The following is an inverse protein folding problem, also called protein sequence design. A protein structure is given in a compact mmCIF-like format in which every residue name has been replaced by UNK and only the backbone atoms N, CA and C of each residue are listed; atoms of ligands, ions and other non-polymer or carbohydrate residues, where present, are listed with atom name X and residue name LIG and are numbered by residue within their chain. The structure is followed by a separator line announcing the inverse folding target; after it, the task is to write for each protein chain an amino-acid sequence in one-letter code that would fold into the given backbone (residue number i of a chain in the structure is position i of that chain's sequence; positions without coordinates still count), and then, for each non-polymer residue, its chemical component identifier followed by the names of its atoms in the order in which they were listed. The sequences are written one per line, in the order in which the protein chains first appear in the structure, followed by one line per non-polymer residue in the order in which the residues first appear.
data_IF_992307707796
#
_entry.id   IF_992307707796
#
_cell.length_a   1.000
_cell.length_b   1.000
_cell.length_c   1.000
_cell.angle_alpha   90.00
_cell.angle_beta   90.00
_cell.angle_gamma   90.00
#
_symmetry.space_group_name_H-M   'P 1'
#
loop_
_entity.id
_entity.type
_entity.pdbx_description
1 polymer ?
#
# COMPACT_ATOMS: atom_id res chain seq x y z
N UNK A 1 16.37 -10.40 1.42
CA UNK A 1 16.75 -8.73 1.17
C UNK A 1 17.96 -7.94 0.74
N UNK A 2 18.25 -7.23 0.25
CA UNK A 2 19.34 -6.38 -0.29
C UNK A 2 19.65 -5.09 -0.15
N UNK A 3 20.32 -4.78 1.05
CA UNK A 3 20.64 -3.63 1.59
C UNK A 3 19.24 -2.80 2.12
N UNK A 4 17.95 -3.57 2.95
CA UNK A 4 17.07 -3.33 3.13
C UNK A 4 16.15 -2.89 2.35
N UNK A 5 16.23 -3.11 1.35
CA UNK A 5 15.04 -3.73 0.09
C UNK A 5 14.41 -5.04 -0.23
N UNK A 6 13.21 -5.21 -0.34
CA UNK A 6 12.77 -6.67 -1.00
C UNK A 6 13.29 -6.80 -2.12
N UNK A 7 13.66 -7.64 -2.55
CA UNK A 7 14.40 -8.04 -3.54
C UNK A 7 13.23 -9.22 -4.43
N UNK A 8 12.83 -10.03 -3.74
CA UNK A 8 11.99 -11.33 -4.08
C UNK A 8 11.04 -11.34 -3.08
N UNK A 9 9.41 -11.53 -3.06
CA UNK A 9 8.23 -11.81 -2.68
C UNK A 9 7.30 -12.54 -3.20
N UNK A 10 6.45 -13.00 -2.07
CA UNK A 10 5.32 -13.98 -2.33
C UNK A 10 3.97 -13.85 -1.27
N UNK A 11 3.17 -13.50 -1.89
CA UNK A 11 1.69 -13.43 -0.98
C UNK A 11 1.29 -14.80 -1.63
N UNK A 12 0.42 -15.81 -0.49
CA UNK A 12 -0.54 -16.96 -1.35
C UNK A 12 -1.81 -16.74 -0.29
N UNK A 13 -2.85 -16.80 -1.19
CA UNK A 13 -4.24 -17.17 -0.83
C UNK A 13 -4.68 -18.19 -0.50
N UNK A 14 -4.32 -19.18 0.49
CA UNK A 14 -4.48 -20.49 0.11
C UNK A 14 -5.95 -20.73 -0.36
N UNK A 15 -7.19 -20.08 0.69
CA UNK A 15 -8.52 -20.02 0.42
C UNK A 15 -8.94 -20.47 -1.18
N UNK A 16 -8.38 -19.53 -1.65
CA UNK A 16 -8.98 -19.22 -3.22
C UNK A 16 -7.55 -20.14 -3.65
N UNK A 17 -6.77 -20.68 -3.31
CA UNK A 17 -5.71 -20.63 -4.59
C UNK A 17 -4.95 -20.26 -5.41
N UNK A 18 -4.95 -19.42 -5.29
CA UNK A 18 -3.75 -18.09 -5.59
C UNK A 18 -3.17 -17.57 -4.67
N UNK A 19 -1.98 -17.28 -6.04
CA UNK A 19 -0.20 -16.78 -5.38
C UNK A 19 -0.08 -15.51 -6.42
N UNK A 20 0.76 -14.69 -5.81
CA UNK A 20 1.55 -13.56 -6.18
C UNK A 20 3.07 -13.29 -5.41
N UNK A 21 3.65 -13.17 -7.13
CA UNK A 21 5.33 -13.15 -6.97
C UNK A 21 5.90 -12.15 -7.52
N UNK A 22 6.94 -11.71 -7.15
CA UNK A 22 7.64 -10.92 -7.61
C UNK A 22 9.33 -10.33 -7.29
N UNK A 23 9.84 -10.39 -8.70
CA UNK A 23 10.83 -9.95 -8.67
C UNK A 23 11.30 -8.51 -8.53
N UNK A 24 12.31 -8.74 -7.87
CA UNK A 24 12.90 -6.48 -8.51
C UNK A 24 13.58 -6.59 -9.94
N UNK A 25 12.64 -5.57 -10.72
CA UNK A 25 12.98 -5.57 -11.57
C UNK A 25 12.22 -6.28 -12.75
N UNK A 26 11.94 -7.67 -12.24
CA UNK A 26 11.14 -9.00 -12.97
C UNK A 26 9.41 -8.37 -13.42
N UNK A 27 8.93 -7.43 -12.63
CA UNK A 27 7.01 -7.07 -12.48
C UNK A 27 6.77 -8.46 -11.72
N UNK A 28 5.22 -8.60 -12.22
CA UNK A 28 4.74 -9.35 -10.93
C UNK A 28 4.16 -10.30 -12.09
N UNK A 29 4.38 -11.85 -11.09
CA UNK A 29 3.18 -12.62 -11.50
C UNK A 29 2.90 -13.15 -10.66
N UNK A 30 1.67 -13.66 -11.14
CA UNK A 30 0.56 -14.04 -10.61
C UNK A 30 -0.12 -15.91 -10.87
N UNK A 31 -0.36 -16.49 -10.17
CA UNK A 31 -0.78 -17.24 -10.71
C UNK A 31 -2.11 -18.16 -9.95
N UNK A 32 -2.87 -19.55 -10.32
CA UNK A 32 -4.07 -19.94 -9.39
C UNK A 32 -5.61 -19.38 -10.27
N UNK A 33 -6.87 -20.11 -9.67
CA UNK A 33 -8.09 -19.52 -10.30
C UNK A 33 -8.54 -18.35 -9.68
N UNK A 34 -8.05 -17.57 -8.86
CA UNK A 34 -8.31 -16.67 -8.53
C UNK A 34 -8.86 -15.07 -9.13
N UNK A 35 -9.67 -14.23 -9.31
CA UNK A 35 -9.83 -13.47 -10.15
C UNK A 35 -9.57 -12.91 -11.04
N UNK A 36 -9.88 -12.21 -12.76
CA UNK A 36 -8.00 -11.67 -13.51
C UNK A 36 -8.20 -10.13 -12.43
N UNK A 37 -7.08 -9.55 -12.87
CA UNK A 37 -7.11 -8.17 -13.05
C UNK A 37 -8.10 -7.47 -12.89
N UNK A 38 -8.43 -5.76 -11.97
CA UNK A 38 -9.63 -5.50 -12.30
C UNK A 38 -9.78 -4.11 -11.66
N UNK A 39 -8.97 -2.97 -12.36
CA UNK A 39 -9.62 -1.54 -12.36
C UNK A 39 -9.50 -1.17 -13.98
N UNK A 40 -10.58 -0.89 -14.06
CA UNK A 40 -10.58 -0.32 -15.77
C UNK A 40 -10.66 1.29 -15.65
N UNK A 41 -10.15 2.49 -16.22
CA UNK A 41 -10.59 3.35 -16.11
C UNK A 41 -12.13 3.79 -16.32
N UNK A 42 -12.61 4.44 -15.29
CA UNK A 42 -13.95 4.91 -15.03
C UNK A 42 -14.24 3.88 -13.99
N UNK A 43 -14.00 2.95 -13.34
CA UNK A 43 -14.64 2.34 -12.37
C UNK A 43 -14.50 2.93 -10.65
N UNK A 44 -15.47 2.58 -9.88
CA UNK A 44 -15.54 3.02 -8.49
C UNK A 44 -14.39 2.55 -7.75
N UNK A 45 -13.20 3.28 -7.43
CA UNK A 45 -12.33 2.54 -6.87
C UNK A 45 -12.79 1.96 -5.38
N UNK A 46 -12.34 0.77 -5.30
CA UNK A 46 -12.50 0.34 -4.02
C UNK A 46 -11.14 -0.36 -2.41
N UNK A 47 -11.46 0.31 -2.06
CA UNK A 47 -10.30 0.85 -0.97
C UNK A 47 -10.67 0.19 0.51
N UNK A 48 -9.28 -0.57 1.09
CA UNK A 48 -8.85 -1.47 2.38
C UNK A 48 -8.65 -0.42 3.24
N UNK A 49 -9.42 0.06 4.01
CA UNK A 49 -8.87 1.08 5.42
C UNK A 49 -8.82 0.36 6.23
N UNK A 50 -7.89 0.39 7.12
CA UNK A 50 -7.79 -0.70 8.57
C UNK A 50 -8.66 0.04 9.73
N UNK A 51 -9.44 -0.54 10.27
CA UNK A 51 -10.09 0.28 11.55
C UNK A 51 -9.35 1.10 12.43
N UNK A 52 -8.22 0.67 12.40
CA UNK A 52 -6.96 1.23 13.36
C UNK A 52 -7.03 2.52 12.29
N UNK A 53 -6.30 2.94 11.50
CA UNK A 53 -6.33 3.90 10.39
C UNK A 53 -7.50 4.66 10.66
N UNK A 54 -8.83 4.25 10.36
CA UNK A 54 -9.89 5.35 10.53
C UNK A 54 -9.80 6.04 12.04
N UNK A 55 -10.69 5.48 12.83
CA UNK A 55 -9.72 5.64 14.01
C UNK A 55 -8.83 6.94 13.92
N UNK A 56 -7.51 7.23 13.33
CA UNK A 56 -6.41 7.63 14.01
C UNK A 56 -6.84 8.73 12.83
N UNK A 57 -7.58 8.75 11.84
CA UNK A 57 -7.87 10.02 10.71
C UNK A 57 -9.56 9.87 10.64
N UNK A 58 -10.05 10.89 11.95
CA UNK A 58 -12.00 10.87 11.59
C UNK A 58 -12.16 11.63 10.72
N UNK A 59 -11.33 12.09 9.82
CA UNK A 59 -12.19 13.08 8.85
C UNK A 59 -11.60 12.37 7.41
N UNK A 60 -10.85 11.37 7.21
CA UNK A 60 -10.66 10.53 6.21
C UNK A 60 -11.62 10.38 4.84
N UNK A 61 -13.12 10.33 5.63
CA UNK A 61 -14.64 10.01 4.63
C UNK A 61 -14.67 11.52 3.69
N UNK A 62 -14.21 12.61 4.36
CA UNK A 62 -14.44 14.00 3.26
C UNK A 62 -13.35 14.19 2.63
N UNK A 63 -11.99 14.05 3.15
CA UNK A 63 -10.74 13.96 2.72
C UNK A 63 -10.34 12.98 1.01
N UNK A 64 -11.11 12.30 0.94
CA UNK A 64 -11.33 11.53 -0.41
C UNK A 64 -11.83 11.54 -1.66
N UNK A 65 -11.87 11.54 -2.74
CA UNK A 65 -12.51 11.61 -4.16
C UNK A 65 -13.68 10.54 -3.96
N UNK A 66 -14.99 11.45 -4.26
CA UNK A 66 -16.15 10.22 -4.20
C UNK A 66 -16.56 10.19 -5.49
N UNK A 67 -16.83 8.99 -6.60
CA UNK A 67 -17.37 7.62 -5.47
C UNK A 67 -16.34 6.50 -5.03
N UNK A 68 -16.24 6.12 -4.19
CA UNK A 68 -15.46 5.06 -3.50
C UNK A 68 -15.82 4.13 -2.52
N UNK A 69 -15.81 2.15 -2.96
CA UNK A 69 -16.84 1.71 -2.39
C UNK A 69 -15.09 1.02 -1.20
N UNK A 70 -15.87 0.27 0.05
CA UNK A 70 -14.54 -0.14 1.11
C UNK A 70 -14.97 -1.66 1.15
N UNK A 71 -13.75 -2.52 1.05
CA UNK A 71 -13.57 -3.54 1.40
C UNK A 71 -12.00 -3.59 2.24
N UNK A 72 -12.63 -4.56 3.08
CA UNK A 72 -11.14 -5.34 3.93
C UNK A 72 -11.02 -6.75 3.72
N UNK A 73 -10.16 -7.03 3.48
CA UNK A 73 -9.74 -9.04 3.48
C UNK A 73 -9.41 -9.08 5.41
N UNK A 74 -8.43 -7.93 6.07
CA UNK A 74 -8.52 -8.33 7.35
C UNK A 74 -6.40 -9.00 7.53
N UNK A 75 -6.11 -8.65 6.01
CA UNK A 75 -4.74 -9.36 5.66
C UNK A 75 -3.48 -8.23 4.80
N UNK A 76 -3.55 -7.23 5.18
CA UNK A 76 -2.41 -6.28 4.59
C UNK A 76 -1.66 -6.70 3.87
N UNK A 77 -0.81 -7.81 3.83
CA UNK A 77 -0.57 -9.04 2.74
C UNK A 77 -1.11 -8.98 1.37
N UNK A 78 -2.33 -9.74 1.99
CA UNK A 78 -3.25 -10.00 0.94
C UNK A 78 -3.85 -8.83 0.07
N UNK A 79 -4.18 -7.73 1.21
CA UNK A 79 -4.65 -6.65 0.37
C UNK A 79 -3.83 -5.82 -1.01
N UNK A 80 -2.35 -5.97 -0.26
CA UNK A 80 -1.52 -5.16 -1.06
C UNK A 80 -1.10 -5.78 -2.90
N UNK A 81 -1.44 -7.23 -2.38
CA UNK A 81 -1.37 -8.24 -3.57
C UNK A 81 -1.93 -7.98 -4.09
N UNK A 82 -3.81 -7.84 -3.62
CA UNK A 82 -5.18 -7.14 -4.40
C UNK A 82 -4.79 -5.93 -5.30
N UNK A 83 -3.79 -4.75 -4.44
CA UNK A 83 -3.79 -3.53 -5.00
C UNK A 83 -2.73 -3.57 -5.98
N UNK A 84 -1.46 -4.63 -5.74
CA UNK A 84 -0.72 -5.04 -7.08
C UNK A 84 -1.33 -5.54 -8.74
N UNK A 85 -2.16 -5.85 -8.15
CA UNK A 85 -3.14 -6.50 -9.64
C UNK A 85 -4.47 -5.60 -9.76
N UNK A 86 -4.57 -4.78 -9.22
CA UNK A 86 -5.86 -3.59 -9.44
C UNK A 86 -7.22 -3.50 -8.67
N UNK A 87 -7.19 -4.88 -8.34
CA UNK A 87 -8.59 -5.63 -7.45
C UNK A 87 -8.86 -4.62 -6.48
N UNK A 88 -7.91 -3.82 -5.56
CA UNK A 88 -8.11 -2.78 -4.95
C UNK A 88 -7.51 -1.34 -5.45
N UNK A 89 -8.35 -0.57 -5.44
CA UNK A 89 -7.53 1.29 -5.98
C UNK A 89 -6.47 1.39 -4.67
N UNK A 90 -6.76 1.38 -3.01
CA UNK A 90 -5.89 1.66 -2.24
C UNK A 90 -6.06 0.63 -1.11
N UNK A 91 -4.98 1.13 -0.54
CA UNK A 91 -5.23 0.85 1.16
C UNK A 91 -4.28 1.25 2.23
N UNK A 92 -5.20 1.93 3.36
CA UNK A 92 -4.34 2.27 4.81
C UNK A 92 -4.20 1.65 5.98
N UNK A 93 -3.56 1.50 6.61
CA UNK A 93 -3.10 0.56 7.17
C UNK A 93 -2.56 1.78 8.88
N UNK A 94 -2.70 1.39 9.73
CA UNK A 94 -1.76 1.84 10.79
C UNK A 94 -1.13 0.86 12.04
N UNK A 95 0.00 1.29 11.57
CA UNK A 95 1.03 0.02 11.78
C UNK A 95 1.25 -1.34 10.67
N UNK A 96 2.74 -2.11 10.88
CA UNK A 96 2.60 -3.56 10.89
C UNK A 96 4.18 -4.17 11.28
N UNK A 97 4.14 -4.99 10.79
CA UNK A 97 5.52 -5.46 10.84
C UNK A 97 6.39 -5.43 9.68
N UNK A 98 7.20 -5.40 9.42
CA UNK A 98 8.39 -5.79 8.21
C UNK A 98 8.19 -6.27 7.48
N UNK A 99 7.91 -8.34 7.59
CA UNK A 99 7.58 -8.72 7.22
C UNK A 99 5.86 -9.55 7.06
N UNK A 100 5.05 -8.44 7.50
CA UNK A 100 3.81 -8.36 7.35
C UNK A 100 3.54 -7.58 5.62
N UNK A 101 4.59 -6.42 5.47
CA UNK A 101 4.48 -6.27 4.24
C UNK A 101 5.28 -6.28 3.44
N UNK A 102 6.39 -6.76 3.77
CA UNK A 102 7.93 -6.58 2.64
C UNK A 102 7.75 -7.47 1.21
N UNK A 103 6.69 -8.36 1.22
CA UNK A 103 6.51 -8.94 0.01
C UNK A 103 5.41 -8.11 -0.79
N UNK A 104 4.11 -7.48 -0.15
CA UNK A 104 3.31 -6.46 -0.31
C UNK A 104 3.76 -5.17 -1.30
N UNK A 105 4.83 -4.77 -0.75
CA UNK A 105 5.68 -3.26 -0.57
C UNK A 105 6.21 -4.08 -1.96
N UNK A 106 6.62 -5.00 -2.41
CA UNK A 106 7.79 -5.28 -3.78
C UNK A 106 6.61 -5.83 -4.57
N UNK A 107 5.62 -5.81 -4.31
CA UNK A 107 4.40 -6.64 -5.83
C UNK A 107 4.00 -5.28 -6.03
N UNK A 108 3.60 -4.58 -5.13
CA UNK A 108 3.10 -3.08 -5.40
C UNK A 108 3.91 -1.99 -6.24
N UNK A 109 5.10 -2.11 -6.27
CA UNK A 109 5.97 -1.21 -6.68
C UNK A 109 6.23 -1.81 -7.84
N UNK A 110 6.84 -3.22 -8.48
CA UNK A 110 6.69 -4.19 -9.69
C UNK A 110 5.62 -3.78 -10.51
N UNK A 111 4.18 -3.72 -10.05
CA UNK A 111 2.84 -3.80 -10.71
C UNK A 111 2.83 -1.79 -10.98
N UNK A 112 3.79 -1.17 -10.38
CA UNK A 112 3.82 0.21 -11.00
C UNK A 112 2.84 1.20 -10.07
N UNK A 113 2.44 0.81 -9.12
CA UNK A 113 1.85 1.17 -8.18
C UNK A 113 2.53 1.62 -6.84
N UNK A 114 1.87 2.61 -5.89
CA UNK A 114 2.89 3.20 -4.86
C UNK A 114 2.94 3.27 -3.42
N UNK A 115 3.76 3.18 -3.10
CA UNK A 115 4.17 2.71 -1.53
C UNK A 115 4.36 3.87 -0.93
N UNK A 116 3.68 4.62 0.23
CA UNK A 116 4.33 5.42 0.92
C UNK A 116 3.87 4.98 2.74
N UNK A 117 5.02 5.48 3.40
CA UNK A 117 5.10 5.39 4.99
C UNK A 117 5.26 6.88 5.65
N UNK A 118 4.20 6.76 6.68
CA UNK A 118 3.74 8.01 7.73
C UNK A 118 3.49 9.63 6.08
N UNK A 119 5.03 10.17 6.54
CA UNK A 119 4.42 11.82 5.89
C UNK A 119 4.80 12.16 4.68
N UNK A 120 5.34 11.12 3.49
CA UNK A 120 5.15 11.51 2.60
C UNK A 120 5.60 10.07 1.33
N UNK A 121 5.93 10.19 0.16
CA UNK A 121 6.73 9.28 -0.68
C UNK A 121 8.05 9.00 -0.37
N UNK A 122 8.60 7.61 -0.32
CA UNK A 122 9.62 7.30 0.11
C UNK A 122 9.56 5.85 0.30
N UNK A 123 10.70 5.75 -0.10
CA UNK A 123 11.14 3.87 -0.24
C UNK A 123 11.41 3.23 1.10
N UNK A 124 10.31 1.84 1.28
CA UNK A 124 10.27 1.24 2.45
C UNK A 124 12.45 0.96 2.58
N UNK A 125 12.99 1.67 3.61
CA UNK A 125 13.80 1.36 4.22
C UNK A 125 14.00 0.15 4.98
N UNK A 126 13.79 -0.68 4.52
CA UNK A 126 13.32 -2.00 5.68
C UNK A 126 14.59 -2.44 6.20
N UNK A 127 15.30 -1.85 7.15
CA UNK A 127 15.97 -2.37 7.96
C UNK A 127 14.72 -3.62 8.62
N UNK A 128 15.10 -5.17 8.73
CA UNK A 128 14.49 -5.61 9.51
C UNK A 128 14.61 -6.09 10.68
N UNK A 129 14.41 -4.59 11.34
CA UNK A 129 14.11 -4.67 12.83
C UNK A 129 13.16 -5.24 13.07
N UNK A 130 12.79 -5.89 14.36
CA UNK A 130 11.80 -6.71 14.65
C UNK A 130 10.63 -5.38 15.17
N UNK A 131 10.77 -4.17 14.72
CA UNK A 131 10.66 -3.11 16.00
C UNK A 131 8.66 -2.59 14.67
N UNK A 132 7.85 -2.84 15.30
CA UNK A 132 6.84 -2.46 14.41
C UNK A 132 7.10 -1.23 14.09
N UNK A 133 6.48 -0.90 12.63
CA UNK A 133 6.21 0.08 11.89
C UNK A 133 5.72 0.99 12.49
N UNK A 134 5.40 2.14 13.19
CA UNK A 134 4.34 2.74 13.83
C UNK A 134 3.80 4.31 12.99
N UNK A 135 4.13 4.58 11.70
CA UNK A 135 3.62 5.15 10.69
C UNK A 135 2.74 4.44 10.12
N UNK A 136 1.98 5.15 9.52
CA UNK A 136 0.56 4.86 8.62
C UNK A 136 1.04 4.40 7.24
N UNK A 137 0.57 3.51 6.45
CA UNK A 137 1.38 2.57 5.70
C UNK A 137 -0.08 2.98 4.80
N UNK A 138 0.57 3.55 3.33
CA UNK A 138 -0.63 3.87 2.51
C UNK A 138 0.18 3.16 1.11
N UNK A 139 -1.00 2.03 0.21
CA UNK A 139 -0.21 1.83 -0.70
C UNK A 139 -1.48 1.86 -2.02
N UNK A 140 -1.12 2.57 -2.99
CA UNK A 140 -2.11 2.77 -4.42
C UNK A 140 -1.60 2.19 -5.59
N UNK A 141 -2.76 1.18 -6.20
CA UNK A 141 -2.39 0.91 -7.63
C UNK A 141 -1.89 1.42 -8.38
N UNK A 142 -1.65 1.03 -9.35
CA UNK A 142 -1.18 1.54 -10.65
C UNK A 142 -2.27 2.79 -11.59
N UNK A 143 -3.61 1.91 -11.20
CA UNK A 143 -4.78 2.76 -12.32
C UNK A 143 -5.28 3.70 -11.67
N UNK A 144 -4.86 3.28 -9.81
CA UNK A 144 -5.56 4.73 -9.05
C UNK A 144 -4.50 5.67 -8.56
N UNK A 145 -3.10 5.85 -9.07
CA UNK A 145 -2.32 6.37 -8.19
C UNK A 145 -2.96 7.99 -9.18
N UNK A 146 -3.41 8.45 -10.44
CA UNK A 146 -4.22 9.67 -10.52
C UNK A 146 -4.95 10.04 -9.38
N UNK A 147 -6.13 9.19 -9.12
CA UNK A 147 -7.19 9.86 -8.47
C UNK A 147 -6.93 10.01 -6.60
N UNK A 148 -5.97 8.86 -6.20
CA UNK A 148 -5.72 8.96 -4.92
C UNK A 148 -4.61 9.35 -4.42
N UNK A 149 -4.23 10.38 -5.19
CA UNK A 149 -2.95 11.42 -4.82
C UNK A 149 -3.27 11.49 -3.50
N UNK A 150 -4.32 12.38 -2.74
CA UNK A 150 -4.36 12.82 -1.37
C UNK A 150 -4.09 11.68 -0.31
N UNK A 151 -4.46 10.23 -0.66
CA UNK A 151 -4.25 9.20 0.49
C UNK A 151 -2.34 9.36 0.64
N UNK A 152 -1.49 9.49 -0.44
CA UNK A 152 -0.02 9.58 -0.36
C UNK A 152 0.26 10.51 0.15
N UNK A 153 -0.57 11.67 0.34
CA UNK A 153 -0.10 13.07 1.01
C UNK A 153 -0.89 13.69 2.01
N UNK A 154 -0.95 12.27 2.59
CA UNK A 154 -2.44 12.49 3.91
C UNK A 154 -1.84 13.87 4.64
N UNK A 155 -2.68 14.70 5.53
CA UNK A 155 -2.17 16.02 5.81
C UNK A 155 -1.16 15.79 6.95
N UNK A 156 -0.23 16.60 7.22
CA UNK A 156 0.86 17.04 7.88
C UNK A 156 0.25 17.44 9.33
N UNK A 157 0.40 17.01 10.43
CA UNK A 157 0.99 18.06 11.52
C UNK A 157 1.96 19.19 10.80
N UNK A 158 2.28 20.17 11.79
CA UNK A 158 3.27 21.18 11.42
C UNK A 158 4.19 21.16 10.83
N UNK A 159 4.46 21.93 9.61
CA UNK A 159 5.51 21.56 8.36
C UNK A 159 6.93 22.25 8.92
N UNK A 160 7.79 21.07 7.95
CA UNK A 160 9.05 20.95 8.31
C UNK A 160 10.02 22.28 7.41
N UNK A 161 9.53 23.58 7.84
CA UNK A 161 10.07 24.89 7.66
C UNK A 161 10.84 25.81 8.22
N UNK A 162 10.90 25.27 9.14
CA UNK A 162 12.27 25.55 10.47
C UNK A 162 13.35 24.72 11.17
N UNK A 163 14.02 23.97 10.00
CA UNK A 163 15.50 23.43 10.50
C UNK A 163 16.40 24.18 9.02
N UNK A 164 16.41 25.52 8.70
CA UNK A 164 17.69 25.68 8.13
C UNK A 164 17.18 27.58 8.28
N UNK A 165 17.60 27.80 9.41
CA UNK A 165 18.34 29.25 9.75
C UNK A 165 20.00 29.04 11.05
N UNK A 166 20.66 29.49 10.02
CA UNK A 166 21.81 30.43 10.72
C UNK A 166 22.21 30.12 12.17
N UNK A 167 22.99 29.99 12.43
CA UNK A 167 24.34 30.78 11.98
C UNK A 167 25.81 29.54 12.77
#
# INVERSE_FOLDING_TARGET
MKSGEPQLGWVVDPIRGEWFEAVRGGGVVRGGPGPAPFIKPGTVPVLALSPRWRRKHPNWRSSLPKPFKERSLGSIALEMAWISQGRLGAGAWSRGRPWDIAAGVLLVEESRGRVAFGNGPGRLAVALDTKPIESSIVAVSATACRWLSPLLQAPSGPSFDSLHGGE
#
